data_IF_597420801153
#
_entry.id   IF_597420801153
#
_cell.length_a   1.000
_cell.length_b   1.000
_cell.length_c   1.000
_cell.angle_alpha   90.00
_cell.angle_beta   90.00
_cell.angle_gamma   90.00
#
_symmetry.space_group_name_H-M   'P 1'
#
loop_
_entity.id
_entity.type
_entity.pdbx_description
1 polymer ?
#
# COMPACT_ATOMS: atom_id res chain seq x y z
N UNK A 1 0.31 -40.52 -18.21
CA UNK A 1 0.34 -39.13 -18.76
C UNK A 1 0.82 -38.15 -17.85
N UNK A 2 1.25 -36.86 -17.98
CA UNK A 2 2.22 -36.36 -16.77
C UNK A 2 1.28 -35.51 -16.63
N UNK A 3 0.84 -35.19 -15.53
CA UNK A 3 0.38 -33.87 -14.66
C UNK A 3 -0.26 -33.14 -15.06
N UNK A 4 0.74 -32.09 -15.34
CA UNK A 4 1.12 -30.98 -16.97
C UNK A 4 -0.13 -30.93 -18.05
N UNK A 5 -0.52 -32.24 -18.63
CA UNK A 5 -1.46 -32.70 -19.66
C UNK A 5 -2.74 -33.09 -19.46
N UNK A 6 -2.54 -33.70 -17.93
CA UNK A 6 -4.11 -33.56 -17.80
C UNK A 6 -4.94 -32.47 -17.10
N UNK A 7 -4.60 -31.47 -16.73
CA UNK A 7 -5.18 -30.20 -16.33
C UNK A 7 -5.35 -29.28 -17.57
N UNK A 8 -6.69 -28.76 -17.60
CA UNK A 8 -6.68 -27.55 -18.70
C UNK A 8 -5.96 -26.58 -18.37
N UNK A 9 -5.57 -25.58 -19.91
CA UNK A 9 -5.29 -24.16 -19.46
C UNK A 9 -6.17 -23.63 -19.09
N UNK A 10 -5.41 -22.67 -18.19
CA UNK A 10 -6.75 -21.86 -17.37
C UNK A 10 -6.27 -19.83 -17.90
N UNK A 11 -7.45 -19.36 -17.82
CA UNK A 11 -6.83 -18.15 -17.73
C UNK A 11 -5.32 -17.60 -18.94
N UNK A 12 -5.26 -16.02 -19.10
CA UNK A 12 -4.66 -15.40 -20.08
C UNK A 12 -3.79 -14.59 -18.52
N UNK A 13 -2.64 -13.91 -19.60
CA UNK A 13 -2.06 -12.52 -18.18
C UNK A 13 -2.29 -11.59 -19.39
N UNK A 14 -2.85 -10.45 -18.01
CA UNK A 14 -2.71 -9.37 -18.69
C UNK A 14 -1.69 -8.11 -18.53
N UNK A 15 -1.21 -7.69 -19.35
CA UNK A 15 -0.23 -7.01 -19.99
C UNK A 15 -0.15 -5.46 -19.52
N UNK A 16 -1.68 -5.01 -18.88
CA UNK A 16 -2.06 -4.12 -18.66
C UNK A 16 -2.06 -3.68 -17.29
N UNK A 17 -1.97 -5.33 -16.32
CA UNK A 17 -2.09 -4.81 -15.12
C UNK A 17 -0.95 -3.72 -14.40
N UNK A 18 -2.36 -3.28 -13.67
CA UNK A 18 -1.19 -2.15 -12.63
C UNK A 18 -0.97 -2.98 -11.87
N UNK A 19 0.21 -2.57 -11.17
CA UNK A 19 1.10 -3.17 -10.04
C UNK A 19 1.26 -2.11 -9.08
N UNK A 20 0.90 -2.19 -7.71
CA UNK A 20 0.95 -0.61 -6.89
C UNK A 20 2.23 -1.45 -5.84
N UNK A 21 2.83 -0.29 -5.00
CA UNK A 21 3.19 -0.53 -3.98
C UNK A 21 2.76 -0.72 -2.92
N UNK A 22 2.30 -1.55 -1.69
CA UNK A 22 1.62 -1.65 -1.05
C UNK A 22 2.87 -1.38 0.16
N UNK A 23 1.82 -0.12 1.00
CA UNK A 23 2.13 -0.34 2.25
C UNK A 23 1.43 -0.44 3.89
N UNK A 24 1.72 -1.27 4.56
CA UNK A 24 0.66 -1.10 5.64
C UNK A 24 0.68 -0.27 6.85
N UNK A 25 -0.39 -0.26 7.70
CA UNK A 25 -0.23 1.13 8.28
C UNK A 25 0.30 0.29 9.90
N UNK A 26 0.31 -0.43 10.26
CA UNK A 26 1.65 -1.11 10.69
C UNK A 26 3.43 -0.86 10.60
N UNK A 27 3.42 -0.23 9.60
CA UNK A 27 5.00 -0.12 8.78
C UNK A 27 4.95 1.62 9.33
N UNK A 28 3.63 2.48 9.05
CA UNK A 28 4.13 4.04 9.38
C UNK A 28 3.85 4.55 10.66
N UNK A 29 3.55 3.52 11.73
CA UNK A 29 3.77 3.77 12.65
C UNK A 29 5.64 3.68 13.95
N UNK A 30 6.52 3.55 12.47
CA UNK A 30 7.41 3.57 12.71
C UNK A 30 7.92 4.81 12.30
N UNK A 31 7.26 5.84 11.76
CA UNK A 31 7.69 7.17 11.40
C UNK A 31 7.30 8.19 12.41
N UNK A 32 7.76 9.53 12.30
CA UNK A 32 7.58 9.95 13.58
C UNK A 32 6.16 10.87 13.28
N UNK A 33 6.04 11.46 14.80
CA UNK A 33 4.64 11.77 14.41
C UNK A 33 4.12 12.93 13.96
N UNK A 34 3.25 13.36 13.18
CA UNK A 34 3.30 14.87 12.05
C UNK A 34 3.97 14.34 10.54
N UNK A 35 4.70 13.17 10.35
CA UNK A 35 5.33 13.31 9.13
C UNK A 35 4.67 13.38 8.11
N UNK A 36 4.79 14.09 6.81
CA UNK A 36 4.36 13.67 5.67
C UNK A 36 4.76 12.17 4.82
N UNK A 37 4.03 11.41 5.06
CA UNK A 37 4.20 9.92 4.17
C UNK A 37 3.85 10.18 2.67
N UNK A 38 5.03 10.31 1.50
CA UNK A 38 5.37 10.05 0.38
C UNK A 38 5.79 9.30 -0.23
N UNK A 39 5.60 8.86 -1.37
CA UNK A 39 5.89 8.04 -2.23
C UNK A 39 7.99 8.14 -1.89
N UNK A 40 8.70 9.16 -1.92
CA UNK A 40 9.87 9.64 -1.41
C UNK A 40 10.42 9.47 -0.03
N UNK A 41 9.68 9.45 0.67
CA UNK A 41 10.43 9.30 2.22
C UNK A 41 9.80 7.95 2.46
N UNK A 42 8.99 7.18 1.57
CA UNK A 42 8.96 5.69 2.02
C UNK A 42 10.04 4.73 1.04
N UNK A 43 10.57 5.61 0.21
CA UNK A 43 11.84 5.02 -0.72
C UNK A 43 13.14 5.06 0.34
N UNK A 44 13.20 6.59 0.86
CA UNK A 44 14.21 7.18 1.57
C UNK A 44 14.39 5.94 3.00
N UNK A 45 12.89 5.79 3.46
CA UNK A 45 12.77 5.04 4.63
C UNK A 45 12.93 3.49 4.12
N UNK A 46 13.34 2.98 2.86
CA UNK A 46 13.34 1.72 2.60
C UNK A 46 11.73 0.54 2.99
N UNK A 47 10.83 1.37 3.04
CA UNK A 47 9.49 1.05 3.57
C UNK A 47 9.08 0.22 2.32
N UNK A 48 9.47 0.83 1.33
CA UNK A 48 9.12 0.24 -0.52
C UNK A 48 10.48 0.78 -0.96
N UNK A 49 10.89 -0.53 -2.10
CA UNK A 49 11.97 -0.74 -2.47
C UNK A 49 11.49 -0.10 -4.18
N UNK A 50 10.44 -0.01 -4.91
CA UNK A 50 10.00 0.52 -5.99
C UNK A 50 8.90 0.64 -6.40
N UNK A 51 8.72 2.36 -6.56
CA UNK A 51 7.23 3.28 -7.17
C UNK A 51 6.83 2.68 -8.34
N UNK A 52 5.77 1.34 -7.90
CA UNK A 52 5.67 0.76 -9.23
C UNK A 52 4.84 1.70 -9.65
N UNK A 53 3.43 1.15 -10.25
CA UNK A 53 2.31 2.14 -10.42
C UNK A 53 1.84 2.95 -9.84
N UNK A 54 2.28 3.44 -8.48
CA UNK A 54 1.93 4.24 -7.25
C UNK A 54 1.78 3.62 -5.88
N UNK A 55 1.38 4.18 -4.89
CA UNK A 55 0.93 3.95 -3.62
C UNK A 55 0.06 3.33 -3.21
N UNK A 56 -0.10 2.12 -2.59
CA UNK A 56 -1.17 1.56 -2.17
C UNK A 56 -1.29 1.36 -0.42
N UNK A 57 -2.28 1.67 0.46
CA UNK A 57 -1.98 2.35 1.76
C UNK A 57 -3.53 0.74 2.13
N UNK A 58 -2.86 0.03 3.04
CA UNK A 58 -3.54 -0.94 3.63
C UNK A 58 -3.36 -1.32 4.98
N UNK A 59 -5.00 -1.18 5.58
CA UNK A 59 -5.47 -1.58 6.93
C UNK A 59 -5.39 -2.50 7.88
N UNK A 60 -3.66 -3.27 7.49
CA UNK A 60 -3.21 -3.98 8.60
C UNK A 60 -2.36 -3.31 9.78
N UNK A 61 -2.75 -3.66 10.53
CA UNK A 61 -1.95 -3.07 12.13
C UNK A 61 -2.99 -2.09 12.90
N UNK A 62 -2.03 -1.52 13.48
CA UNK A 62 -2.77 -0.67 14.66
C UNK A 62 -2.02 0.92 14.05
N UNK A 63 -2.75 1.62 14.29
CA UNK A 63 -2.09 3.38 13.84
C UNK A 63 -2.64 3.97 15.01
N UNK A 64 -1.63 4.52 16.25
CA UNK A 64 -1.87 5.39 16.70
C UNK A 64 -1.30 7.22 16.70
N UNK A 65 -0.13 7.15 15.22
CA UNK A 65 0.08 8.60 15.25
C UNK A 65 -1.07 9.16 14.41
N UNK A 66 -0.28 10.29 14.65
CA UNK A 66 -1.17 11.90 13.28
C UNK A 66 -0.43 11.60 12.21
N UNK A 67 -0.09 11.26 10.94
CA UNK A 67 0.26 11.16 9.54
C UNK A 67 -0.80 11.76 8.62
N UNK A 68 0.32 12.63 7.65
CA UNK A 68 -0.60 13.07 6.29
C UNK A 68 0.09 12.21 5.49
N UNK A 69 -1.07 11.28 4.40
CA UNK A 69 -1.28 10.13 4.14
C UNK A 69 -0.96 10.48 2.47
N UNK A 70 -0.21 10.25 1.66
CA UNK A 70 -0.13 10.88 0.51
C UNK A 70 -0.16 9.70 -0.19
N UNK A 71 -1.04 9.35 -1.25
CA UNK A 71 -1.46 7.64 -2.04
C UNK A 71 -2.30 7.71 -2.86
N UNK A 72 -1.81 7.09 -4.24
CA UNK A 72 -2.91 6.55 -5.24
C UNK A 72 -4.33 6.09 -4.95
N UNK A 73 -4.05 4.92 -3.95
CA UNK A 73 -5.17 4.38 -3.31
C UNK A 73 -5.33 3.78 -1.73
N UNK A 74 -5.88 3.60 -1.16
CA UNK A 74 -6.64 3.46 -0.27
C UNK A 74 -7.38 2.22 0.08
N UNK A 75 -7.71 1.28 1.02
CA UNK A 75 -8.08 0.52 1.50
C UNK A 75 -9.67 1.17 2.70
N UNK A 76 -10.76 0.86 2.55
CA UNK A 76 -11.49 1.34 3.46
C UNK A 76 -11.33 0.98 5.16
N UNK A 77 -10.25 -0.09 4.68
CA UNK A 77 -10.06 0.00 6.65
C UNK A 77 -8.65 0.66 7.28
N UNK A 78 -7.77 0.98 6.16
CA UNK A 78 -7.61 1.85 6.73
C UNK A 78 -7.50 3.19 6.18
N UNK A 79 -8.28 4.02 5.54
CA UNK A 79 -8.82 5.21 5.62
C UNK A 79 -9.64 5.30 7.18
N UNK A 80 -10.32 4.53 7.68
CA UNK A 80 -10.95 4.21 9.10
C UNK A 80 -9.83 4.87 9.79
N UNK A 81 -8.84 3.74 9.85
CA UNK A 81 -7.61 3.88 10.70
C UNK A 81 -7.28 5.15 10.93
N UNK A 82 -6.71 5.80 9.72
CA UNK A 82 -6.56 6.82 9.49
C UNK A 82 -7.02 7.84 10.19
N UNK A 83 -7.98 8.33 9.68
CA UNK A 83 -9.23 9.10 10.25
C UNK A 83 -9.22 8.91 11.57
N UNK A 84 -9.28 8.15 12.53
CA UNK A 84 -9.50 7.50 13.90
C UNK A 84 -8.32 8.46 14.57
N UNK A 85 -7.26 8.12 14.13
CA UNK A 85 -5.93 8.61 14.59
C UNK A 85 -5.80 10.02 14.45
N UNK A 86 -6.70 10.75 13.53
CA UNK A 86 -6.56 11.92 13.40
C UNK A 86 -5.88 12.41 11.96
N UNK A 87 -5.45 11.49 11.22
CA UNK A 87 -4.39 11.96 9.94
C UNK A 87 -5.40 12.33 8.75
N UNK A 88 -4.81 12.60 8.02
CA UNK A 88 -4.73 13.28 7.06
C UNK A 88 -4.65 12.73 5.36
N UNK A 89 -5.63 12.50 4.91
CA UNK A 89 -5.76 11.30 3.87
C UNK A 89 -5.94 12.65 2.34
N UNK A 90 -4.65 12.24 1.43
CA UNK A 90 -4.77 12.94 0.25
C UNK A 90 -4.40 11.75 -1.05
N UNK A 91 -5.59 11.89 -1.94
CA UNK A 91 -5.58 11.51 -2.89
C UNK A 91 -4.58 11.29 -4.19
N UNK A 92 -4.01 11.09 -4.83
CA UNK A 92 -3.34 11.55 -6.11
C UNK A 92 -3.90 10.86 -7.05
#
# INVERSE_FOLDING_TARGET
>A
MPLARRLPKRGFTNIFAKEYATVNVSDLEKLDDGAIVDVNTLLENGMIKKACDGLKVLGNGELKKKLTVKAVKFTKTAEQKITAAGGSIEVL
#
